data_IF_320838447964
#
_entry.id   IF_320838447964
#
_cell.length_a   1.000
_cell.length_b   1.000
_cell.length_c   1.000
_cell.angle_alpha   90.00
_cell.angle_beta   90.00
_cell.angle_gamma   90.00
#
_symmetry.space_group_name_H-M   'P 1'
#
loop_
_entity.id
_entity.type
_entity.pdbx_description
1 polymer ?
#
# COMPACT_ATOMS: atom_id res chain seq x y z
N UNK A 1 1.21 9.54 12.39
CA UNK A 1 0.47 8.72 11.52
C UNK A 1 0.57 7.58 12.46
N UNK A 2 -0.57 6.10 12.26
CA UNK A 2 0.14 4.80 12.73
C UNK A 2 0.80 4.88 13.97
N UNK A 3 1.87 4.47 13.96
CA UNK A 3 2.56 4.13 15.53
C UNK A 3 2.08 5.02 16.46
N UNK A 4 2.00 6.67 16.25
CA UNK A 4 1.52 7.01 17.47
C UNK A 4 0.35 7.07 17.57
N UNK A 5 -0.49 7.16 16.89
CA UNK A 5 -2.28 6.43 17.59
C UNK A 5 -2.20 5.13 17.39
N UNK A 6 -1.50 4.08 17.02
CA UNK A 6 -1.70 2.68 17.19
C UNK A 6 -0.49 2.23 17.88
N UNK A 7 0.45 2.78 18.83
CA UNK A 7 1.53 2.40 19.80
C UNK A 7 2.03 0.68 20.19
N UNK A 8 0.88 0.42 20.19
CA UNK A 8 0.47 -1.70 20.60
C UNK A 8 0.09 -2.05 19.60
N UNK A 9 -0.09 -1.69 18.62
CA UNK A 9 -0.70 -2.52 17.52
C UNK A 9 0.70 -3.18 16.59
N UNK A 10 0.42 -4.71 16.97
CA UNK A 10 1.61 -5.92 16.65
C UNK A 10 1.33 -6.10 14.88
N UNK A 11 -0.38 -5.50 14.43
CA UNK A 11 -0.38 -6.14 13.05
C UNK A 11 -0.49 -4.90 11.92
N UNK A 12 -0.88 -5.08 10.82
CA UNK A 12 -1.47 -4.19 9.91
C UNK A 12 -2.36 -4.95 9.17
N UNK A 13 -3.68 -4.56 8.76
CA UNK A 13 -4.24 -5.24 7.64
C UNK A 13 -4.24 -4.07 6.24
N UNK A 14 -3.93 -4.97 5.19
CA UNK A 14 -3.70 -4.15 4.28
C UNK A 14 -5.11 -4.43 3.31
N UNK A 15 -5.76 -3.80 2.34
CA UNK A 15 -6.82 -4.09 1.34
C UNK A 15 -6.02 -3.56 -0.08
N UNK A 16 -5.80 -4.57 -0.57
CA UNK A 16 -5.36 -4.13 -2.19
C UNK A 16 -5.83 -4.70 -3.14
N UNK A 17 -5.41 -3.68 -4.15
CA UNK A 17 -6.41 -3.91 -5.19
C UNK A 17 -4.83 -5.48 -6.57
N UNK A 18 -5.66 -6.18 -6.31
CA UNK A 18 -4.83 -7.27 -7.03
C UNK A 18 -3.59 -7.02 -8.38
N UNK A 19 -3.70 -5.16 -8.99
CA UNK A 19 -3.41 -5.02 -10.20
C UNK A 19 -1.57 -4.41 -9.79
N UNK A 20 -0.77 -4.28 -10.83
CA UNK A 20 0.46 -3.22 -10.95
C UNK A 20 1.19 -3.98 -9.99
N UNK A 21 1.84 -3.31 -9.25
CA UNK A 21 3.07 -4.02 -8.14
C UNK A 21 2.26 -4.09 -7.16
N UNK A 22 1.66 -4.11 -6.52
CA UNK A 22 0.90 -4.89 -5.40
C UNK A 22 0.29 -6.02 -5.52
N UNK A 23 0.13 -6.51 -6.64
CA UNK A 23 -0.21 -7.37 -7.03
C UNK A 23 -0.40 -8.73 -6.94
N UNK A 24 -1.25 -9.72 -6.45
CA UNK A 24 -0.80 -10.92 -6.17
C UNK A 24 0.00 -12.10 -6.29
N UNK A 25 0.11 -12.00 -7.54
CA UNK A 25 1.28 -12.93 -8.04
C UNK A 25 2.76 -11.93 -8.43
N UNK A 26 3.40 -10.44 -7.68
CA UNK A 26 3.76 -10.04 -7.87
C UNK A 26 5.04 -10.29 -6.72
N UNK A 27 5.97 -11.37 -7.15
CA UNK A 27 7.39 -11.45 -6.16
C UNK A 27 7.64 -10.69 -5.02
N UNK A 28 8.27 -9.58 -6.28
CA UNK A 28 8.85 -8.61 -5.39
C UNK A 28 7.69 -7.79 -4.40
N UNK A 29 6.80 -7.34 -4.43
CA UNK A 29 5.74 -6.91 -3.56
C UNK A 29 6.00 -7.37 -1.98
N UNK A 30 5.86 -8.82 -2.34
CA UNK A 30 6.18 -9.91 -1.26
C UNK A 30 7.50 -10.05 -0.26
N UNK A 31 8.46 -9.64 -0.97
CA UNK A 31 9.73 -9.34 -0.48
C UNK A 31 10.03 -7.91 0.28
N UNK A 32 9.47 -7.32 -0.61
CA UNK A 32 9.77 -5.75 0.65
C UNK A 32 8.53 -5.67 1.52
N UNK A 33 7.44 -6.52 1.46
CA UNK A 33 6.46 -6.50 2.77
C UNK A 33 7.49 -6.96 3.52
N UNK A 34 8.30 -8.35 3.29
CA UNK A 34 8.75 -9.01 4.06
C UNK A 34 9.75 -8.17 4.82
N UNK A 35 10.81 -7.58 4.04
CA UNK A 35 11.51 -6.43 4.81
C UNK A 35 10.69 -5.23 5.67
N UNK A 36 9.90 -5.24 5.44
CA UNK A 36 8.94 -3.72 5.77
C UNK A 36 8.55 -4.70 7.67
N UNK A 37 8.11 -6.12 7.20
CA UNK A 37 7.64 -6.84 8.48
C UNK A 37 8.93 -6.93 9.64
N UNK A 38 10.30 -7.04 8.81
CA UNK A 38 11.36 -7.50 9.49
C UNK A 38 11.31 -5.80 10.06
N UNK A 39 11.98 -4.50 9.63
CA UNK A 39 11.78 -3.68 10.29
C UNK A 39 11.50 -3.23 11.37
N UNK A 40 10.12 -3.29 10.95
CA UNK A 40 8.88 -3.09 12.03
C UNK A 40 8.39 -3.52 13.12
N UNK A 41 8.52 -5.17 12.77
CA UNK A 41 8.31 -5.88 13.78
C UNK A 41 6.53 -6.43 13.73
N UNK A 42 5.92 -5.71 12.49
CA UNK A 42 4.66 -5.75 12.09
C UNK A 42 4.59 -7.16 11.49
N UNK A 43 2.90 -8.12 11.96
CA UNK A 43 2.28 -8.60 11.03
C UNK A 43 1.46 -8.16 10.26
N UNK A 44 2.07 -8.25 9.02
CA UNK A 44 1.21 -7.66 7.72
C UNK A 44 0.38 -8.79 7.18
N UNK A 45 -1.36 -8.20 7.58
CA UNK A 45 -2.42 -9.56 6.54
C UNK A 45 -2.69 -8.55 5.48
N UNK A 46 -2.34 -9.46 4.01
CA UNK A 46 -3.06 -8.91 2.37
C UNK A 46 -4.04 -9.24 2.22
N UNK A 47 -5.24 -8.43 2.17
CA UNK A 47 -6.23 -9.24 1.53
C UNK A 47 -6.65 -8.13 -0.15
N UNK A 48 -6.79 -9.68 -0.41
CA UNK A 48 -6.92 -8.26 -2.43
C UNK A 48 -7.94 -8.74 -2.54
N UNK A 49 -8.39 -7.46 -3.30
CA UNK A 49 -9.97 -7.25 -3.95
C UNK A 49 -9.96 -8.26 -4.91
N UNK A 50 -11.30 -9.16 -5.34
CA UNK A 50 -11.37 -10.01 -6.75
C UNK A 50 -11.26 -8.87 -7.90
N UNK A 51 -10.40 -9.59 -9.01
CA UNK A 51 -10.52 -9.01 -10.80
C UNK A 51 -11.49 -8.37 -10.70
N UNK A 52 -11.23 -7.24 -11.10
CA UNK A 52 -12.40 -6.31 -11.80
C UNK A 52 -13.42 -5.50 -10.54
N UNK A 53 -12.95 -5.70 -9.26
CA UNK A 53 -13.04 -5.35 -8.13
C UNK A 53 -13.11 -3.84 -7.80
N UNK A 54 -11.68 -3.08 -8.10
CA UNK A 54 -11.15 -2.28 -7.87
C UNK A 54 -11.91 -1.39 -7.44
N UNK A 55 -13.00 -0.24 -7.54
CA UNK A 55 -13.94 0.20 -7.85
C UNK A 55 -14.40 0.31 -5.86
N UNK A 56 -14.46 -0.84 -5.40
CA UNK A 56 -14.97 -1.38 -4.00
C UNK A 56 -13.87 -0.72 -3.08
N UNK A 57 -12.62 -0.32 -3.62
CA UNK A 57 -12.15 -0.09 -2.73
C UNK A 57 -11.82 1.60 -2.13
N UNK A 58 -12.16 1.34 -0.55
CA UNK A 58 -12.44 3.01 -0.12
C UNK A 58 -11.57 4.12 -0.73
N UNK A 59 -9.99 3.63 -0.73
CA UNK A 59 -9.48 4.95 -1.40
C UNK A 59 -10.14 5.88 -2.59
N UNK A 60 -10.82 4.56 -4.25
CA UNK A 60 -11.06 5.29 -5.00
C UNK A 60 -12.03 6.21 -4.59
N UNK A 61 -12.92 5.69 -4.17
CA UNK A 61 -14.34 6.83 -3.26
C UNK A 61 -14.08 7.98 -2.42
N UNK A 62 -13.27 7.43 -1.30
CA UNK A 62 -13.03 8.42 -0.31
C UNK A 62 -12.11 9.28 -0.46
N UNK A 63 -10.54 9.47 -1.03
CA UNK A 63 -9.95 9.88 -1.45
C UNK A 63 -9.62 10.57 -2.78
N UNK A 64 -9.02 9.52 -4.12
CA UNK A 64 -8.88 10.16 -5.21
C UNK A 64 -10.69 10.52 -5.71
N UNK A 65 -11.25 10.07 -5.58
CA UNK A 65 -12.78 10.86 -5.72
C UNK A 65 -12.64 12.45 -5.61
N UNK A 66 -12.39 12.81 -4.42
CA UNK A 66 -11.95 14.64 -3.26
C UNK A 66 -11.11 15.37 -4.27
N UNK A 67 -9.53 14.71 -4.45
CA UNK A 67 -8.54 14.85 -4.85
C UNK A 67 -9.06 15.61 -6.28
N UNK A 68 -9.54 14.62 -7.20
CA UNK A 68 -10.19 14.68 -8.53
C UNK A 68 -10.96 15.83 -8.87
N UNK A 69 -11.83 16.06 -7.50
CA UNK A 69 -13.34 17.56 -7.83
C UNK A 69 -12.50 18.59 -7.63
N UNK A 70 -11.35 18.76 -6.12
CA UNK A 70 -10.30 19.43 -5.86
C UNK A 70 -9.90 20.34 -7.69
N UNK A 71 -9.18 19.19 -7.98
CA UNK A 71 -7.98 20.03 -9.18
C UNK A 71 -8.92 20.18 -10.27
N UNK A 72 -9.84 20.10 -10.36
CA UNK A 72 -10.59 20.12 -11.51
C UNK A 72 -10.81 21.57 -12.33
N UNK A 73 -10.47 21.29 -13.80
CA UNK A 73 -9.83 22.23 -14.24
C UNK A 73 -8.86 23.59 -13.70
N UNK A 74 -7.78 22.76 -13.54
CA UNK A 74 -6.56 23.52 -13.00
C UNK A 74 -5.56 22.96 -13.28
N UNK A 75 -4.57 23.60 -14.11
CA UNK A 75 -3.60 23.04 -14.98
C UNK A 75 -2.35 22.83 -14.07
N UNK A 76 -1.68 21.15 -14.22
CA UNK A 76 -0.75 20.39 -13.40
C UNK A 76 0.63 20.84 -14.04
N UNK A 77 1.14 21.96 -13.64
CA UNK A 77 2.58 22.45 -14.52
C UNK A 77 3.28 22.05 -13.92
N UNK A 78 3.46 21.70 -12.46
CA UNK A 78 4.94 21.06 -11.61
C UNK A 78 4.19 20.07 -10.40
N UNK A 79 5.40 19.53 -10.36
CA UNK A 79 5.38 18.52 -9.42
C UNK A 79 4.86 19.41 -7.99
N UNK A 80 5.15 21.10 -7.35
CA UNK A 80 4.97 21.78 -6.84
C UNK A 80 3.32 22.07 -6.50
N UNK A 81 2.58 22.50 -7.57
CA UNK A 81 1.48 22.57 -7.77
C UNK A 81 1.09 21.24 -7.34
N UNK A 82 1.26 20.41 -8.50
CA UNK A 82 0.52 18.90 -7.77
C UNK A 82 0.52 18.71 -6.50
N UNK A 83 1.54 18.47 -5.64
CA UNK A 83 1.69 18.29 -4.20
C UNK A 83 0.70 19.20 -3.18
N UNK A 84 0.73 20.73 -3.65
CA UNK A 84 0.04 22.05 -2.96
C UNK A 84 -1.61 21.59 -3.41
N UNK A 85 -2.26 21.28 -5.24
CA UNK A 85 -3.26 20.87 -5.02
C UNK A 85 -3.86 19.49 -4.25
N UNK A 86 -3.01 18.48 -4.57
CA UNK A 86 -3.60 17.42 -3.50
C UNK A 86 -3.72 17.61 -2.16
N UNK A 87 -2.43 18.30 -1.24
CA UNK A 87 -2.59 18.64 -0.09
C UNK A 87 -3.93 20.00 0.31
N UNK A 88 -4.27 20.78 -0.43
CA UNK A 88 -5.15 21.56 -0.31
C UNK A 88 -6.77 20.70 -0.16
N UNK A 89 -6.55 19.32 -0.32
CA UNK A 89 -7.96 18.76 -0.44
C UNK A 89 -8.69 18.80 0.68
N UNK A 90 -9.65 19.12 1.08
CA UNK A 90 -10.55 18.91 2.66
C UNK A 90 -12.38 18.97 2.01
N UNK A 91 -12.48 18.11 2.67
CA UNK A 91 -13.94 17.87 2.30
C UNK A 91 -14.48 18.33 4.31
N UNK A 92 -15.83 18.90 4.17
CA UNK A 92 -16.85 19.27 5.49
C UNK A 92 -17.20 17.99 6.42
N UNK A 93 -16.55 16.91 5.91
CA UNK A 93 -17.13 15.80 6.83
C UNK A 93 -15.54 15.37 7.43
N UNK A 94 -15.19 16.15 7.45
CA UNK A 94 -13.26 16.12 8.04
C UNK A 94 -12.21 15.60 7.33
N UNK A 95 -12.23 15.22 5.86
CA UNK A 95 -10.94 14.54 5.31
C UNK A 95 -10.20 16.19 5.07
N UNK A 96 -8.63 15.41 5.64
CA UNK A 96 -7.72 16.22 5.20
C UNK A 96 -6.45 15.56 4.44
N UNK A 97 -6.43 15.75 3.58
CA UNK A 97 -5.29 14.81 2.47
C UNK A 97 -3.81 15.65 2.65
N UNK A 98 -2.74 14.91 3.25
CA UNK A 98 -1.46 15.09 3.56
C UNK A 98 -0.95 14.75 1.79
N UNK A 99 0.26 15.77 1.20
CA UNK A 99 0.98 15.04 0.27
C UNK A 99 2.46 15.31 0.50
N UNK A 100 3.49 14.52 -0.08
CA UNK A 100 4.97 14.99 -0.50
C UNK A 100 5.57 14.23 -1.50
N UNK A 101 6.42 15.38 -1.89
CA UNK A 101 7.22 15.04 -3.39
C UNK A 101 7.68 13.81 -2.96
N UNK A 102 7.63 12.42 -3.37
CA UNK A 102 8.64 11.67 -3.18
C UNK A 102 9.76 11.63 -4.37
N UNK A 103 11.12 12.31 -3.90
CA UNK A 103 12.51 12.60 -4.65
C UNK A 103 13.38 10.92 -4.91
N UNK A 104 12.51 9.45 -4.25
CA UNK A 104 14.32 8.33 -4.42
C UNK A 104 13.62 8.26 -5.58
N UNK A 105 14.75 6.95 -5.77
CA UNK A 105 15.01 6.71 -7.27
C UNK A 105 14.86 4.92 -6.94
N UNK A 106 13.65 4.54 -7.98
CA UNK A 106 13.01 3.28 -8.15
C UNK A 106 14.01 2.28 -9.00
N UNK A 107 15.05 1.86 -8.74
CA UNK A 107 15.64 0.82 -10.04
C UNK A 107 14.69 0.07 -10.83
N UNK A 108 14.59 -0.04 -11.73
CA UNK A 108 13.72 -0.73 -12.83
C UNK A 108 14.19 -2.56 -13.03
N UNK A 109 13.67 -3.74 -12.99
CA UNK A 109 14.15 -4.21 -13.28
C UNK A 109 14.31 -5.41 -12.55
N UNK A 110 14.16 -4.87 -10.70
CA UNK A 110 14.38 -6.22 -9.53
C UNK A 110 13.60 -7.06 -9.51
N UNK A 111 14.77 -8.09 -9.53
CA UNK A 111 13.65 -9.83 -9.56
C UNK A 111 13.89 -10.31 -8.35
N UNK A 112 13.46 -10.93 -7.85
CA UNK A 112 12.87 -11.54 -6.82
C UNK A 112 13.24 -13.45 -7.59
N UNK A 113 14.52 -13.29 -7.13
CA UNK A 113 14.93 -15.09 -6.93
C UNK A 113 13.99 -16.41 -6.32
N UNK A 114 13.66 -17.48 -7.04
CA UNK A 114 13.04 -18.57 -6.91
C UNK A 114 13.10 -18.54 -5.03
N UNK A 115 14.60 -18.86 -4.61
CA UNK A 115 15.13 -19.36 -3.71
C UNK A 115 14.61 -17.91 -2.41
N UNK A 116 14.70 -17.10 -2.71
CA UNK A 116 14.81 -15.28 -1.44
C UNK A 116 12.96 -15.93 -1.41
N UNK A 117 12.25 -16.02 -2.25
CA UNK A 117 10.83 -15.99 -2.18
C UNK A 117 10.18 -17.51 -1.35
N UNK A 118 10.87 -18.37 -1.61
CA UNK A 118 10.47 -19.96 -0.70
C UNK A 118 10.93 -19.31 0.70
N UNK A 119 12.08 -18.41 0.96
CA UNK A 119 12.40 -17.91 2.10
C UNK A 119 11.73 -16.84 2.92
N UNK A 120 10.47 -16.74 2.39
CA UNK A 120 9.82 -15.23 2.46
C UNK A 120 8.61 -16.26 3.95
N UNK A 121 8.87 -15.27 5.16
CA UNK A 121 7.37 -15.98 6.31
C UNK A 121 6.00 -15.93 5.75
N UNK A 122 5.44 -16.36 4.59
CA UNK A 122 4.70 -16.21 4.46
C UNK A 122 3.32 -17.07 4.68
N UNK A 123 2.60 -16.93 5.53
CA UNK A 123 1.09 -18.21 5.78
C UNK A 123 0.02 -17.72 4.92
N UNK A 124 -0.02 -18.21 3.50
CA UNK A 124 -1.40 -18.30 2.99
C UNK A 124 -2.82 -18.17 3.54
N UNK A 125 -4.11 -18.03 3.35
CA UNK A 125 -4.73 -18.10 4.18
C UNK A 125 -5.84 -19.21 3.63
N UNK A 126 -6.80 -19.93 4.04
CA UNK A 126 -7.48 -20.56 3.93
C UNK A 126 -8.35 -20.22 2.64
N UNK A 127 -9.21 -19.21 3.32
CA UNK A 127 -10.05 -18.38 2.55
C UNK A 127 -9.18 -17.80 0.97
N UNK A 128 -9.23 -18.05 0.15
CA UNK A 128 -8.04 -17.79 -1.28
C UNK A 128 -7.08 -17.13 -0.97
N UNK A 129 -5.96 -18.40 -0.83
CA UNK A 129 -4.79 -18.20 0.05
C UNK A 129 -4.04 -18.02 -1.37
N UNK A 130 -4.32 -18.23 -2.36
CA UNK A 130 -3.88 -17.52 -4.13
C UNK A 130 -3.61 -16.11 -3.96
N UNK A 131 -4.00 -15.64 -3.49
CA UNK A 131 -3.91 -13.50 -3.09
C UNK A 131 -4.00 -13.58 -1.48
N UNK A 132 -4.81 -14.04 -0.42
CA UNK A 132 -4.78 -13.15 0.54
C UNK A 132 -3.40 -14.44 1.53
N UNK A 133 -3.03 -13.74 2.13
CA UNK A 133 -1.84 -13.81 2.91
C UNK A 133 -1.21 -13.21 4.03
N UNK A 134 -0.44 -13.61 4.96
CA UNK A 134 -0.06 -12.86 6.25
C UNK A 134 1.50 -13.02 6.08
N UNK A 135 2.37 -11.93 6.57
CA UNK A 135 3.80 -12.39 5.97
C UNK A 135 4.20 -11.47 7.74
N UNK A 136 4.98 -12.92 8.27
CA UNK A 136 5.43 -11.84 9.49
C UNK A 136 6.78 -11.90 9.79
N UNK A 137 7.28 -11.40 10.56
CA UNK A 137 8.96 -11.03 10.67
C UNK A 137 9.59 -11.87 10.82
N UNK A 138 10.65 -12.53 10.73
CA UNK A 138 11.60 -13.33 11.10
C UNK A 138 11.51 -13.39 12.28
N UNK A 139 11.79 -14.87 12.96
CA UNK A 139 12.05 -14.77 14.28
C UNK A 139 13.01 -14.34 14.53
N UNK A 140 13.82 -13.13 15.01
CA UNK A 140 15.08 -13.10 15.39
C UNK A 140 15.52 -14.45 16.53
N UNK A 141 16.34 -15.10 16.22
CA UNK A 141 17.09 -16.33 16.81
C UNK A 141 17.79 -15.27 18.30
#
# INVERSE_FOLDING_TARGET
MGKELYPQAGQLLINADGGGSNGSRVRLWKAELQKFCNETGLKVTVCHFPPGTSKWNKIEHQLFSQISINWRGRPLTSHETIVNLIGSTRTRKGLVVKSVLDTNVYEKGKKVSKEEFENLNIKRHEFHGEWNYTISPYMEV
#
